data_IF_873004743329
#
_entry.id   IF_873004743329
#
_cell.length_a   1.000
_cell.length_b   1.000
_cell.length_c   1.000
_cell.angle_alpha   90.00
_cell.angle_beta   90.00
_cell.angle_gamma   90.00
#
_symmetry.space_group_name_H-M   'P 1'
#
loop_
_entity.id
_entity.type
_entity.pdbx_description
1 polymer ?
#
# COMPACT_ATOMS: atom_id res chain seq x y z
N UNK A 1 44.76 16.17 9.53
CA UNK A 1 43.57 15.58 9.24
C UNK A 1 42.81 16.85 9.89
N UNK A 2 42.08 17.43 9.09
CA UNK A 2 41.34 18.97 9.37
C UNK A 2 40.35 18.25 10.11
N UNK A 3 39.91 18.82 11.30
CA UNK A 3 38.72 18.30 12.33
C UNK A 3 37.36 18.59 12.16
N UNK A 4 37.84 19.87 11.63
CA UNK A 4 35.98 20.52 10.58
C UNK A 4 35.79 19.53 9.47
N UNK A 5 36.54 18.94 8.86
CA UNK A 5 35.61 17.57 7.64
C UNK A 5 35.93 16.95 8.55
N UNK A 6 36.28 16.41 9.52
CA UNK A 6 36.19 15.13 10.14
C UNK A 6 34.54 15.13 10.73
N UNK A 7 34.87 15.81 11.36
CA UNK A 7 33.17 16.76 11.89
C UNK A 7 32.06 16.40 11.32
N UNK A 8 31.73 17.01 10.43
CA UNK A 8 30.86 17.09 8.82
C UNK A 8 30.88 15.89 8.03
N UNK A 9 32.03 15.02 7.84
CA UNK A 9 31.69 13.51 7.13
C UNK A 9 31.20 12.65 8.42
N UNK A 10 31.76 12.72 9.82
CA UNK A 10 30.70 12.12 10.46
C UNK A 10 29.14 12.55 10.80
N UNK A 11 29.27 13.98 10.52
CA UNK A 11 27.34 14.48 10.48
C UNK A 11 26.81 13.70 9.59
N UNK A 12 27.39 13.74 8.26
CA UNK A 12 26.53 13.16 7.05
C UNK A 12 26.53 11.64 7.46
N UNK A 13 27.18 10.88 7.90
CA UNK A 13 27.60 9.55 7.86
C UNK A 13 26.12 9.23 8.84
N UNK A 14 26.11 10.20 9.53
CA UNK A 14 25.06 9.61 10.97
C UNK A 14 23.50 9.72 10.62
N UNK A 15 23.41 11.21 9.62
CA UNK A 15 22.36 11.32 9.16
C UNK A 15 22.00 10.15 7.89
N UNK A 16 22.74 9.96 6.91
CA UNK A 16 22.69 8.52 6.44
C UNK A 16 22.34 7.43 6.78
N UNK A 17 22.71 6.98 8.11
CA UNK A 17 22.16 5.70 8.36
C UNK A 17 20.87 5.71 9.64
N UNK A 18 20.69 7.24 9.87
CA UNK A 18 19.27 7.73 10.63
C UNK A 18 18.46 7.49 9.28
N UNK A 19 18.86 7.80 8.22
CA UNK A 19 17.83 7.85 6.97
C UNK A 19 17.02 6.13 6.66
N UNK A 20 18.71 5.96 6.81
CA UNK A 20 18.75 4.30 6.15
C UNK A 20 18.35 3.28 7.21
N UNK A 21 18.28 3.42 8.14
CA UNK A 21 17.67 2.87 9.49
C UNK A 21 16.32 1.93 8.96
N UNK A 22 15.65 1.17 9.28
CA UNK A 22 14.14 1.00 8.38
C UNK A 22 14.35 -0.43 10.12
N UNK A 23 13.07 0.48 10.54
CA UNK A 23 12.64 0.15 11.53
C UNK A 23 11.46 -0.73 11.54
N UNK A 24 11.55 -1.33 12.31
CA UNK A 24 10.35 -2.57 12.28
C UNK A 24 9.44 -1.92 13.05
N UNK A 25 7.96 -1.54 12.42
CA UNK A 25 6.88 -1.39 13.21
C UNK A 25 5.67 -2.15 13.72
N UNK A 26 5.38 -2.29 14.99
CA UNK A 26 4.20 -2.93 14.61
C UNK A 26 3.19 -2.53 14.49
N UNK A 27 2.18 -3.39 13.70
CA UNK A 27 0.95 -2.64 13.70
C UNK A 27 0.43 -3.56 14.20
N UNK A 28 -1.22 -2.80 14.87
CA UNK A 28 -2.26 -3.33 15.75
C UNK A 28 -3.57 -3.18 14.77
N UNK A 29 -3.85 -4.92 15.04
CA UNK A 29 -5.56 -4.93 13.45
C UNK A 29 -6.15 -5.51 15.17
N UNK A 30 -7.56 -5.14 15.13
CA UNK A 30 -8.48 -5.62 16.02
C UNK A 30 -9.77 -6.23 15.60
N UNK A 31 -10.13 -7.58 16.07
CA UNK A 31 -11.44 -7.92 15.44
C UNK A 31 -11.94 -8.00 16.88
N UNK A 32 -13.35 -8.95 16.45
CA UNK A 32 -14.02 -9.63 16.74
C UNK A 32 -14.75 -10.87 16.86
N UNK A 33 -14.91 -12.01 17.93
CA UNK A 33 -15.21 -13.02 17.14
C UNK A 33 -16.73 -13.56 16.30
N UNK A 34 -17.49 -12.53 16.39
CA UNK A 34 -18.24 -12.57 15.26
C UNK A 34 -18.18 -11.44 14.34
N UNK A 35 -17.39 -11.72 13.53
CA UNK A 35 -16.84 -10.58 12.17
C UNK A 35 -18.04 -11.02 11.24
N UNK A 36 -18.16 -10.06 10.21
CA UNK A 36 -18.81 -10.30 9.15
C UNK A 36 -17.86 -10.85 7.95
N UNK A 37 -18.16 -11.65 7.34
CA UNK A 37 -17.56 -11.89 6.15
C UNK A 37 -16.48 -10.61 5.75
N UNK A 38 -17.61 -9.80 4.94
CA UNK A 38 -16.79 -8.69 4.21
C UNK A 38 -16.18 -7.66 5.20
N UNK A 39 -15.97 -7.89 6.33
CA UNK A 39 -15.44 -7.01 7.32
C UNK A 39 -14.34 -7.74 7.56
N UNK A 40 -14.42 -9.35 7.41
CA UNK A 40 -13.21 -10.22 7.43
C UNK A 40 -12.45 -10.12 6.66
N UNK A 41 -12.52 -9.86 5.70
CA UNK A 41 -12.13 -9.84 3.96
C UNK A 41 -11.08 -7.92 3.98
N UNK A 42 -11.98 -7.58 4.39
CA UNK A 42 -11.39 -6.04 4.60
C UNK A 42 -10.07 -5.60 5.59
N UNK A 43 -10.43 -6.18 6.81
CA UNK A 43 -9.30 -6.69 7.15
C UNK A 43 -8.43 -7.51 7.18
N UNK A 44 -8.52 -8.70 6.53
CA UNK A 44 -7.60 -9.46 5.86
C UNK A 44 -6.39 -8.24 5.25
N UNK A 45 -7.24 -8.24 3.86
CA UNK A 45 -6.98 -6.77 3.15
C UNK A 45 -5.58 -5.96 3.61
N UNK A 46 -5.63 -5.45 5.25
CA UNK A 46 -5.07 -4.80 5.48
C UNK A 46 -3.83 -5.20 6.07
N UNK A 47 -3.84 -6.67 6.58
CA UNK A 47 -2.74 -7.55 7.31
C UNK A 47 -1.92 -7.99 6.48
N UNK A 48 -2.66 -8.81 4.89
CA UNK A 48 -1.64 -8.26 3.92
C UNK A 48 -0.75 -7.54 3.12
N UNK A 49 -1.27 -6.06 3.25
CA UNK A 49 -0.53 -5.02 3.26
C UNK A 49 0.18 -4.87 3.93
N UNK A 50 0.18 -5.19 5.34
CA UNK A 50 1.23 -4.40 6.06
C UNK A 50 2.15 -5.68 6.33
N UNK A 51 2.14 -6.86 5.97
CA UNK A 51 2.91 -7.92 6.28
C UNK A 51 4.15 -7.50 4.45
N UNK A 52 3.52 -7.32 2.92
CA UNK A 52 3.78 -6.89 2.16
C UNK A 52 4.98 -5.79 2.39
N UNK A 53 4.15 -4.70 3.01
CA UNK A 53 5.44 -3.60 3.86
C UNK A 53 6.63 -3.97 4.41
N UNK A 54 6.65 -5.19 5.46
CA UNK A 54 7.39 -5.64 5.98
C UNK A 54 7.42 -5.31 7.68
N UNK A 55 6.06 -4.81 7.47
CA UNK A 55 5.77 -4.47 9.10
C UNK A 55 5.23 -5.87 9.69
N UNK A 56 5.27 -5.64 10.91
CA UNK A 56 4.62 -7.14 12.28
C UNK A 56 3.55 -6.55 12.46
N UNK A 57 2.51 -7.46 12.80
CA UNK A 57 1.33 -7.10 12.86
C UNK A 57 0.47 -8.18 14.09
N UNK A 58 0.20 -7.39 15.00
CA UNK A 58 -0.24 -8.10 16.30
C UNK A 58 -1.81 -7.78 16.16
N UNK A 59 -2.18 -9.12 15.96
CA UNK A 59 -3.83 -9.17 15.78
C UNK A 59 -4.70 -9.35 17.20
N UNK A 60 -5.28 -8.91 17.62
CA UNK A 60 -6.35 -8.64 18.85
C UNK A 60 -7.58 -9.19 18.73
N UNK A 61 -8.30 -9.88 19.32
CA UNK A 61 -9.39 -10.61 19.06
C UNK A 61 -10.18 -9.75 20.48
N UNK A 62 -11.19 -9.38 20.51
CA UNK A 62 -11.73 -8.40 21.92
C UNK A 62 -13.15 -9.26 21.77
N UNK A 63 -13.27 -9.71 22.88
CA UNK A 63 -14.22 -10.78 24.06
C UNK A 63 -14.95 -9.55 24.21
N UNK A 64 -16.25 -10.36 24.19
CA UNK A 64 -17.26 -9.29 25.20
C UNK A 64 -18.41 -10.21 25.79
N UNK A 65 -18.15 -9.61 27.44
CA UNK A 65 -19.30 -10.26 28.05
C UNK A 65 -19.67 -11.87 28.28
N UNK A 66 -20.58 -13.06 27.80
CA UNK A 66 -20.27 -14.13 27.66
C UNK A 66 -19.30 -14.38 26.26
N UNK A 67 -18.92 -14.05 25.61
CA UNK A 67 -18.13 -14.84 24.54
C UNK A 67 -16.37 -15.11 25.09
N UNK A 68 -16.33 -14.48 26.58
CA UNK A 68 -15.38 -14.83 26.82
C UNK A 68 -14.59 -16.91 27.40
N UNK A 69 -16.13 -17.14 27.72
CA UNK A 69 -16.45 -18.41 28.03
C UNK A 69 -16.19 -19.29 26.60
N UNK A 70 -16.13 -19.07 26.02
CA UNK A 70 -15.67 -19.57 24.25
C UNK A 70 -14.81 -19.05 23.70
N UNK A 71 -13.76 -18.96 23.94
CA UNK A 71 -12.57 -18.84 23.41
C UNK A 71 -11.84 -18.96 22.05
N UNK A 72 -12.05 -20.33 21.90
CA UNK A 72 -12.59 -21.05 20.79
C UNK A 72 -12.94 -20.64 19.33
N UNK A 73 -13.83 -19.91 19.52
CA UNK A 73 -13.89 -18.96 18.68
C UNK A 73 -13.05 -17.86 17.44
N UNK A 74 -12.77 -17.41 18.65
CA UNK A 74 -11.24 -16.24 18.62
C UNK A 74 -10.32 -16.94 17.89
N UNK A 75 -10.35 -18.32 18.67
CA UNK A 75 -8.73 -19.01 18.50
C UNK A 75 -8.83 -19.84 16.78
N UNK A 76 -10.03 -20.35 16.07
CA UNK A 76 -10.65 -20.80 14.80
C UNK A 76 -10.35 -19.62 13.89
N UNK A 77 -11.11 -18.04 14.92
CA UNK A 77 -10.24 -16.78 13.66
C UNK A 77 -9.28 -16.35 13.47
N UNK A 78 -8.64 -16.98 14.27
CA UNK A 78 -6.58 -16.58 14.23
C UNK A 78 -5.87 -17.57 13.47
N UNK A 79 -6.41 -18.91 14.00
CA UNK A 79 -6.06 -19.82 12.62
C UNK A 79 -6.34 -19.45 11.33
N UNK A 80 -7.72 -19.36 10.97
CA UNK A 80 -7.91 -19.02 9.60
C UNK A 80 -7.49 -17.70 8.62
N UNK A 81 -6.93 -16.98 9.71
CA UNK A 81 -6.82 -16.09 9.13
C UNK A 81 -5.02 -16.20 9.31
N UNK A 82 -4.30 -16.69 9.93
CA UNK A 82 -2.75 -17.27 10.00
C UNK A 82 -2.48 -18.01 8.69
N UNK A 83 -3.52 -19.18 8.29
CA UNK A 83 -3.68 -19.75 6.96
C UNK A 83 -3.65 -19.42 5.93
N UNK A 84 -4.50 -18.20 5.84
CA UNK A 84 -4.72 -17.25 4.77
C UNK A 84 -3.63 -16.53 4.58
N UNK A 85 -2.91 -16.10 5.38
CA UNK A 85 -1.18 -15.38 4.91
C UNK A 85 -0.41 -16.16 4.98
N UNK A 86 -0.33 -17.06 4.98
CA UNK A 86 0.64 -18.07 5.18
C UNK A 86 2.21 -17.89 4.06
N UNK A 87 1.65 -17.12 2.97
CA UNK A 87 2.30 -16.81 1.66
C UNK A 87 3.06 -15.72 2.23
N UNK A 88 2.83 -14.90 2.87
CA UNK A 88 3.52 -13.73 3.13
C UNK A 88 3.87 -13.77 4.28
N UNK A 89 3.57 -14.00 5.44
CA UNK A 89 4.11 -14.09 6.79
C UNK A 89 4.02 -15.28 7.59
N UNK A 90 4.52 -15.31 8.73
CA UNK A 90 4.50 -16.35 9.24
C UNK A 90 4.02 -16.52 11.31
N UNK A 91 3.61 -17.24 11.76
CA UNK A 91 3.33 -17.30 13.12
C UNK A 91 4.41 -16.67 13.97
N UNK A 92 4.42 -15.51 14.39
CA UNK A 92 5.83 -15.32 15.28
C UNK A 92 4.93 -15.87 16.80
N UNK A 93 3.73 -15.01 17.70
CA UNK A 93 3.92 -15.79 18.38
C UNK A 93 2.30 -16.49 17.99
N UNK A 94 2.36 -17.55 18.93
CA UNK A 94 0.77 -18.35 18.76
C UNK A 94 -0.33 -17.52 19.81
N UNK A 95 -1.42 -17.98 18.66
CA UNK A 95 -2.55 -17.36 19.98
C UNK A 95 -2.51 -17.22 21.26
N UNK A 96 -2.67 -15.98 22.05
CA UNK A 96 -2.21 -16.30 23.49
C UNK A 96 -3.69 -15.68 24.29
N UNK A 97 -4.44 -15.89 25.27
CA UNK A 97 -5.33 -15.33 25.57
C UNK A 97 -4.72 -14.37 26.81
N UNK A 98 -5.47 -13.12 26.73
CA UNK A 98 -4.71 -11.80 27.42
C UNK A 98 -5.65 -11.29 28.02
N UNK A 99 -6.25 -11.80 29.55
CA UNK A 99 -7.45 -11.11 30.01
C UNK A 99 -8.80 -11.40 29.56
N UNK A 100 -9.14 -10.31 28.74
CA UNK A 100 -10.81 -10.07 27.95
C UNK A 100 -10.06 -10.30 26.36
N UNK A 101 -8.84 -10.40 25.95
CA UNK A 101 -8.36 -10.13 24.65
C UNK A 101 -7.76 -11.65 24.54
N UNK A 102 -7.88 -11.80 22.87
CA UNK A 102 -6.80 -12.73 22.36
C UNK A 102 -5.85 -12.23 21.65
N UNK A 103 -4.51 -12.39 21.87
CA UNK A 103 -3.45 -11.69 21.02
C UNK A 103 -2.57 -12.91 19.95
N UNK A 104 -2.29 -12.47 18.68
CA UNK A 104 -1.26 -13.15 18.05
C UNK A 104 -0.43 -12.38 17.55
N UNK A 105 0.53 -12.31 17.15
CA UNK A 105 1.60 -12.00 16.48
C UNK A 105 2.06 -12.50 14.97
N UNK A 106 1.68 -11.68 14.06
CA UNK A 106 2.66 -12.33 12.47
C UNK A 106 3.49 -11.18 12.04
N UNK A 107 4.83 -12.40 11.70
CA UNK A 107 5.95 -11.69 11.34
C UNK A 107 5.35 -11.64 10.00
N UNK A 108 6.33 -10.67 9.27
CA UNK A 108 6.64 -10.70 7.24
C UNK A 108 7.72 -11.87 7.28
N UNK A 109 7.83 -12.45 6.14
CA UNK A 109 8.39 -13.49 5.69
C UNK A 109 9.56 -12.65 5.12
N UNK A 110 9.17 -11.63 4.10
CA UNK A 110 10.21 -10.39 3.63
C UNK A 110 10.99 -9.61 4.43
N UNK A 111 11.34 -9.28 4.72
CA UNK A 111 12.57 -7.87 5.57
C UNK A 111 11.54 -6.68 4.94
N UNK A 112 11.77 -5.98 5.57
CA UNK A 112 11.09 -4.31 5.22
C UNK A 112 12.52 -3.91 4.33
N UNK A 113 13.26 -3.98 4.17
CA UNK A 113 14.31 -3.36 3.45
C UNK A 113 14.10 -4.01 1.86
N UNK A 114 14.01 -4.94 1.24
CA UNK A 114 13.28 -5.87 0.40
C UNK A 114 12.35 -5.59 -0.21
N UNK A 115 10.98 -5.43 0.63
CA UNK A 115 10.22 -5.02 0.82
C UNK A 115 9.94 -4.04 0.09
N UNK A 116 10.32 -2.86 0.55
CA UNK A 116 10.33 -1.59 -0.07
C UNK A 116 11.14 -1.06 -1.33
N UNK A 117 12.68 -1.59 -1.31
CA UNK A 117 12.84 -2.23 -2.82
C UNK A 117 11.59 -2.13 -4.02
N UNK A 118 11.50 -3.51 -3.69
CA UNK A 118 10.42 -4.15 -4.60
C UNK A 118 9.21 -3.18 -4.74
N UNK A 119 8.42 -2.54 -3.63
CA UNK A 119 7.53 -1.43 -4.18
C UNK A 119 7.85 -0.34 -4.74
N UNK A 120 9.37 0.18 -4.95
CA UNK A 120 9.97 1.29 -5.25
C UNK A 120 10.11 0.79 -6.99
N UNK A 121 10.64 -0.39 -7.20
CA UNK A 121 11.18 -0.68 -8.03
C UNK A 121 9.30 -1.12 -9.06
N UNK A 122 8.61 -1.66 -8.53
CA UNK A 122 7.31 -1.74 -8.95
C UNK A 122 6.73 -0.21 -9.75
N UNK A 123 6.90 0.55 -8.93
CA UNK A 123 6.21 2.53 -8.63
C UNK A 123 7.29 3.00 -9.81
N UNK A 124 8.44 2.61 -10.06
CA UNK A 124 9.55 2.84 -11.35
C UNK A 124 9.22 2.30 -12.62
N UNK A 125 8.44 1.02 -12.53
CA UNK A 125 7.70 0.65 -13.96
C UNK A 125 6.73 0.97 -14.25
N UNK A 126 5.66 1.03 -13.42
CA UNK A 126 4.56 1.75 -13.43
C UNK A 126 4.45 3.48 -14.09
N UNK A 127 5.73 4.44 -13.28
CA UNK A 127 6.09 5.42 -13.69
C UNK A 127 6.43 5.21 -15.02
N UNK A 128 7.37 4.74 -15.61
CA UNK A 128 7.69 4.17 -17.08
C UNK A 128 6.81 3.97 -18.27
N UNK A 129 6.03 3.17 -17.35
CA UNK A 129 4.74 2.76 -18.81
C UNK A 129 4.00 3.76 -18.69
N UNK A 130 3.71 4.54 -18.20
CA UNK A 130 2.76 5.68 -17.88
C UNK A 130 3.42 6.78 -18.61
N UNK A 131 4.61 7.00 -18.40
CA UNK A 131 5.89 7.93 -19.19
C UNK A 131 5.89 7.72 -20.51
N UNK A 132 6.16 6.34 -21.28
CA UNK A 132 5.56 6.08 -22.33
C UNK A 132 4.13 6.03 -23.08
N UNK A 133 2.72 5.81 -22.37
CA UNK A 133 1.97 5.81 -22.97
C UNK A 133 1.84 7.70 -23.10
N UNK A 134 2.29 8.08 -22.58
CA UNK A 134 2.29 9.71 -22.81
C UNK A 134 2.82 10.18 -23.81
N UNK A 135 4.06 9.92 -24.01
CA UNK A 135 4.82 10.04 -25.03
C UNK A 135 4.13 9.43 -25.92
N UNK A 136 3.49 8.62 -26.38
CA UNK A 136 2.43 7.94 -27.24
C UNK A 136 1.62 8.49 -27.57
N UNK A 137 0.80 8.93 -27.10
CA UNK A 137 -0.36 10.00 -27.06
C UNK A 137 0.16 11.27 -27.81
N UNK A 138 1.13 11.90 -26.78
CA UNK A 138 1.76 13.25 -27.66
C UNK A 138 2.44 12.55 -28.84
N UNK A 139 2.57 11.70 -29.48
CA UNK A 139 3.29 11.65 -30.86
C UNK A 139 2.41 11.59 -31.76
N UNK A 140 1.00 10.50 -31.54
CA UNK A 140 -0.03 10.83 -32.55
C UNK A 140 -0.80 11.62 -32.34
N UNK A 141 -1.01 12.55 -31.31
CA UNK A 141 -1.26 13.87 -31.39
C UNK A 141 -0.60 15.08 -32.05
N UNK A 142 0.61 15.10 -32.52
CA UNK A 142 1.44 15.36 -33.22
C UNK A 142 1.62 14.98 -34.32
N UNK A 143 0.73 13.65 -34.81
CA UNK A 143 0.83 13.02 -36.54
C UNK A 143 -0.40 13.06 -36.46
N UNK A 144 -1.77 13.81 -36.19
CA UNK A 144 -3.20 13.96 -36.39
C UNK A 144 -2.89 15.68 -37.52
N UNK A 145 -3.40 15.54 -38.69
CA UNK A 145 -2.93 16.16 -39.72
C UNK A 145 -4.02 16.90 -39.15
N UNK A 146 -3.90 18.73 -39.16
CA UNK A 146 -4.17 19.29 -38.57
C UNK A 146 -5.05 19.95 -39.92
N UNK A 147 -6.71 19.65 -40.05
CA UNK A 147 -7.85 19.54 -40.71
C UNK A 147 -7.78 21.25 -41.03
N UNK A 148 -7.60 21.56 -42.15
CA UNK A 148 -7.44 23.19 -42.49
C UNK A 148 -8.97 23.69 -42.34
N UNK A 149 -8.69 24.73 -41.96
CA UNK A 149 -9.66 25.85 -41.13
C UNK A 149 -10.51 26.00 -42.43
N UNK A 150 -10.95 25.23 -43.57
CA UNK A 150 -12.05 25.66 -44.42
C UNK A 150 -13.22 25.44 -43.97
N UNK A 151 -14.12 25.09 -43.38
CA UNK A 151 -15.12 24.77 -42.90
C UNK A 151 -16.04 26.34 -42.43
N UNK A 152 -15.62 27.55 -41.83
CA UNK A 152 -15.86 28.32 -41.24
C UNK A 152 -16.17 29.32 -42.42
N UNK A 153 -15.40 29.24 -43.63
CA UNK A 153 -15.39 30.69 -44.44
C UNK A 153 -16.79 30.16 -45.31
N UNK A 154 -17.62 29.28 -45.13
CA UNK A 154 -18.49 28.86 -46.34
C UNK A 154 -19.43 29.13 -45.57
N UNK A 155 -19.96 29.39 -44.42
CA UNK A 155 -21.05 29.58 -43.54
C UNK A 155 -21.45 30.91 -43.33
N UNK A 156 -20.95 31.79 -43.67
CA UNK A 156 -20.61 33.32 -43.56
C UNK A 156 -21.18 34.49 -45.06
N UNK A 157 -21.31 33.89 -45.80
CA UNK A 157 -21.86 34.00 -46.73
C UNK A 157 -23.34 33.33 -47.26
N UNK A 158 -23.71 32.50 -46.94
CA UNK A 158 -25.17 32.35 -46.83
C UNK A 158 -26.03 32.87 -45.84
N UNK A 159 -26.00 33.95 -44.83
CA UNK A 159 -26.99 35.01 -44.04
C UNK A 159 -26.37 36.21 -44.92
N UNK A 160 -26.53 36.91 -46.06
CA UNK A 160 -26.89 38.06 -46.59
C UNK A 160 -28.61 37.79 -47.13
N UNK A 161 -29.61 38.24 -46.88
CA UNK A 161 -30.83 38.26 -47.02
C UNK A 161 -30.82 39.91 -48.03
N UNK A 162 -31.24 39.11 -49.08
CA UNK A 162 -31.80 40.36 -50.20
C UNK A 162 -33.20 40.38 -50.17
N UNK A 163 -33.34 41.63 -49.51
CA UNK A 163 -34.35 42.59 -49.64
C UNK A 163 -34.04 43.67 -48.28
N UNK A 164 -33.92 45.03 -49.83
CA UNK A 164 -34.54 46.22 -48.79
C UNK A 164 -33.62 47.10 -49.91
#
# INVERSE_FOLDING_TARGET
MDYGKFKYENAQKAREARRNQTNVVIKEMKLRPKIDQHDYETKKGHVVRFLKAGDKVKITIMFRGREQHRPELGFRLLQRLAEDVTDLGFVESAPKQDGRNMIMVLGPTKKKADARAEVKAEKARVAAEREADREAERAERRGAPTQPAEKKARRRSENLDPDM
#
